data_IF_617239788147
#
_entry.id   IF_617239788147
#
_cell.length_a   1.000
_cell.length_b   1.000
_cell.length_c   1.000
_cell.angle_alpha   90.00
_cell.angle_beta   90.00
_cell.angle_gamma   90.00
#
_symmetry.space_group_name_H-M   'P 1'
#
loop_
_entity.id
_entity.type
_entity.pdbx_description
1 polymer ?
#
# COMPACT_ATOMS: atom_id res chain seq x y z
N UNK A 1 -6.42 28.15 -0.82
CA UNK A 1 -6.27 27.42 -2.43
C UNK A 1 -7.55 26.50 -1.96
N UNK A 2 -8.21 25.95 -3.17
CA UNK A 2 -8.90 25.16 -3.54
C UNK A 2 -8.32 23.60 -4.45
N UNK A 3 -8.46 22.62 -3.84
CA UNK A 3 -7.88 21.60 -4.51
C UNK A 3 -9.53 20.11 -4.96
N UNK A 4 -9.60 20.21 -6.03
CA UNK A 4 -10.39 19.43 -6.36
C UNK A 4 -9.91 17.60 -6.51
N UNK A 5 -10.50 16.84 -5.99
CA UNK A 5 -9.96 15.08 -6.33
C UNK A 5 -11.17 14.55 -6.87
N UNK A 6 -10.90 13.94 -7.73
CA UNK A 6 -11.87 12.87 -7.97
C UNK A 6 -11.71 11.91 -8.20
N UNK A 7 -12.66 10.72 -7.28
CA UNK A 7 -12.21 9.61 -6.64
C UNK A 7 -11.84 9.43 -5.02
N UNK A 8 -12.70 8.24 -4.55
CA UNK A 8 -12.61 8.68 -3.30
C UNK A 8 -11.76 6.95 -2.71
N UNK A 9 -11.14 6.70 -4.24
CA UNK A 9 -10.25 5.60 -3.57
C UNK A 9 -8.93 5.72 -2.39
N UNK A 10 -8.23 4.99 -2.50
CA UNK A 10 -7.15 4.71 -1.18
C UNK A 10 -5.48 5.69 -1.83
N UNK A 11 -5.33 6.10 -3.05
CA UNK A 11 -4.70 7.42 -3.27
C UNK A 11 -5.11 8.75 -3.11
N UNK A 12 -6.44 8.56 -3.64
CA UNK A 12 -7.41 10.02 -3.01
C UNK A 12 -7.42 10.05 -1.71
N UNK A 13 -7.64 9.29 -0.60
CA UNK A 13 -8.15 9.68 0.57
C UNK A 13 -6.67 9.79 1.44
N UNK A 14 -5.32 9.06 0.70
CA UNK A 14 -4.40 9.20 1.04
C UNK A 14 -3.31 10.96 1.09
N UNK A 15 -4.10 11.31 -0.57
CA UNK A 15 -3.74 13.04 -0.95
C UNK A 15 -3.88 13.79 0.28
N UNK A 16 -5.88 13.29 0.33
CA UNK A 16 -6.69 14.20 0.93
C UNK A 16 -5.90 15.01 2.72
N UNK A 17 -5.62 13.13 3.13
CA UNK A 17 -5.14 13.14 4.44
C UNK A 17 -3.63 13.98 4.53
N UNK A 18 -3.28 14.21 3.19
CA UNK A 18 -1.17 14.53 3.29
C UNK A 18 -1.61 16.11 3.39
N UNK A 19 -2.75 16.83 3.09
CA UNK A 19 -2.88 18.09 2.48
C UNK A 19 -3.22 19.27 3.95
N UNK A 20 -2.78 19.68 3.63
CA UNK A 20 -2.62 21.18 4.73
C UNK A 20 -4.03 21.64 5.22
N UNK A 21 -4.47 22.01 6.70
CA UNK A 21 -6.18 22.03 7.22
C UNK A 21 -6.16 23.31 6.19
N UNK A 22 -5.63 23.99 5.72
CA UNK A 22 -6.26 25.90 4.76
C UNK A 22 -6.52 25.26 3.54
N UNK A 23 -6.87 24.37 3.66
CA UNK A 23 -6.87 23.99 1.83
C UNK A 23 -8.25 23.52 1.94
N UNK A 24 -8.89 24.42 0.73
CA UNK A 24 -10.27 23.62 0.74
C UNK A 24 -10.53 22.04 -0.11
N UNK A 25 -11.26 21.44 0.12
CA UNK A 25 -10.92 19.96 -0.74
C UNK A 25 -12.48 19.66 -1.10
N UNK A 26 -12.46 19.40 -1.89
CA UNK A 26 -13.94 19.18 -2.50
C UNK A 26 -13.48 17.35 -3.30
N UNK A 27 -13.72 16.54 -2.84
CA UNK A 27 -13.77 14.92 -3.17
C UNK A 27 -15.26 14.70 -4.07
N UNK A 28 -14.94 14.43 -5.13
CA UNK A 28 -15.82 13.90 -6.44
C UNK A 28 -15.74 12.45 -6.56
N UNK A 29 -16.45 11.38 -5.88
CA UNK A 29 -16.75 10.66 -6.78
C UNK A 29 -18.10 9.90 -6.97
N UNK A 30 -17.97 8.69 -7.41
CA UNK A 30 -19.00 8.08 -8.57
C UNK A 30 -20.09 7.79 -7.69
N UNK A 31 -20.10 7.35 -6.44
CA UNK A 31 -20.87 6.40 -5.77
C UNK A 31 -20.69 6.82 -4.28
N UNK A 32 -20.64 6.03 -3.17
CA UNK A 32 -20.60 6.18 -1.79
C UNK A 32 -18.59 6.10 -1.96
N UNK A 33 -18.84 6.95 -0.49
CA UNK A 33 -17.28 7.00 -0.76
C UNK A 33 -16.99 5.51 -0.16
N UNK A 34 -17.14 4.76 0.10
CA UNK A 34 -16.41 2.88 0.22
C UNK A 34 -17.07 2.16 -0.85
N UNK A 35 -17.94 2.71 -1.96
CA UNK A 35 -17.97 2.01 -3.07
C UNK A 35 -17.17 2.08 -4.21
N UNK A 36 -15.77 1.93 -4.15
CA UNK A 36 -14.60 1.38 -4.82
C UNK A 36 -13.65 0.36 -4.71
N UNK A 37 -12.97 -0.04 -5.48
CA UNK A 37 -11.99 -1.26 -5.68
C UNK A 37 -10.97 -0.93 -4.61
N UNK A 38 -10.48 -0.06 -3.77
CA UNK A 38 -10.02 0.06 -2.54
C UNK A 38 -10.44 -1.13 -1.27
N UNK A 39 -11.67 -0.30 -1.13
CA UNK A 39 -12.66 -0.97 -0.24
C UNK A 39 -12.43 -2.50 -0.35
N UNK A 40 -13.00 -3.14 -1.88
CA UNK A 40 -13.35 -4.69 -1.71
C UNK A 40 -11.52 -5.00 -1.90
N UNK A 41 -10.79 -4.88 -1.81
CA UNK A 41 -8.96 -4.95 -1.97
C UNK A 41 -9.36 -6.53 -0.30
N UNK A 42 -8.53 -7.60 -0.78
CA UNK A 42 -8.54 -8.68 -0.52
C UNK A 42 -7.08 -8.91 -0.08
N UNK A 43 -6.35 -9.26 -0.34
CA UNK A 43 -4.94 -9.97 -1.15
C UNK A 43 -3.91 -9.08 -0.57
N UNK A 44 -3.73 -7.73 0.15
CA UNK A 44 -2.80 -7.62 0.95
C UNK A 44 -1.74 -5.81 0.89
N UNK A 45 -1.16 -6.05 1.40
CA UNK A 45 -0.08 -5.08 0.98
C UNK A 45 1.32 -5.35 0.75
N UNK A 46 1.46 -5.49 -0.28
CA UNK A 46 3.21 -5.97 -0.34
C UNK A 46 4.04 -4.63 -0.02
N UNK A 47 5.06 -5.00 0.30
CA UNK A 47 6.39 -3.93 1.28
C UNK A 47 7.72 -4.38 1.34
N UNK A 48 8.45 -4.13 1.43
CA UNK A 48 10.09 -4.28 1.83
C UNK A 48 10.41 -3.83 3.08
N UNK A 49 10.27 -5.45 3.83
CA UNK A 49 10.98 -4.76 5.17
C UNK A 49 12.05 -5.17 5.30
N UNK A 50 13.50 -5.07 5.69
CA UNK A 50 14.56 -5.04 5.70
C UNK A 50 15.14 -6.63 5.11
N UNK A 51 14.96 -6.47 3.93
CA UNK A 51 15.83 -7.67 3.54
C UNK A 51 16.73 -6.95 3.22
N UNK A 52 17.90 -8.29 3.56
CA UNK A 52 19.18 -8.53 3.57
C UNK A 52 20.00 -7.78 2.47
N UNK A 53 19.11 -7.50 1.12
CA UNK A 53 19.44 -7.30 -0.08
C UNK A 53 18.89 -5.80 -0.26
N UNK A 54 18.36 -5.02 0.94
CA UNK A 54 17.53 -3.89 0.62
C UNK A 54 16.26 -3.56 -0.33
N UNK A 55 15.65 -4.71 -0.30
CA UNK A 55 14.48 -4.74 -1.08
C UNK A 55 15.22 -4.82 -2.73
N UNK A 56 16.11 -5.23 -2.93
CA UNK A 56 16.72 -5.67 -4.50
C UNK A 56 15.67 -6.74 -4.54
N UNK A 57 15.24 -7.88 -4.21
CA UNK A 57 14.32 -8.95 -4.68
C UNK A 57 12.71 -8.39 -4.88
N UNK A 58 12.92 -6.80 -4.11
CA UNK A 58 11.36 -6.59 -4.63
C UNK A 58 11.45 -5.92 -5.91
N UNK A 59 12.24 -5.51 -5.91
CA UNK A 59 12.54 -4.88 -7.45
C UNK A 59 12.72 -5.44 -8.48
N UNK A 60 13.90 -6.13 -8.42
CA UNK A 60 13.54 -7.73 -9.14
C UNK A 60 12.32 -8.41 -9.57
N UNK A 61 11.60 -8.88 -8.86
CA UNK A 61 10.35 -9.67 -8.84
C UNK A 61 9.31 -8.55 -9.49
N UNK A 62 9.39 -7.06 -9.07
CA UNK A 62 8.35 -6.18 -10.07
C UNK A 62 8.74 -6.37 -11.76
N UNK A 63 9.89 -5.91 -11.81
CA UNK A 63 10.59 -5.92 -13.14
C UNK A 63 10.23 -6.64 -13.68
N UNK A 64 10.46 -7.63 -13.36
CA UNK A 64 10.18 -9.31 -13.93
C UNK A 64 8.94 -9.25 -14.31
N UNK A 65 7.89 -9.52 -13.61
CA UNK A 65 6.21 -9.71 -13.41
C UNK A 65 6.05 -8.27 -14.28
N UNK A 66 6.26 -7.47 -14.40
CA UNK A 66 5.92 -6.43 -15.73
C UNK A 66 6.62 -6.62 -17.04
N UNK A 67 7.53 -7.87 -17.33
CA UNK A 67 8.31 -7.78 -18.56
C UNK A 67 8.44 -6.97 -18.80
N UNK A 68 9.66 -6.76 -17.56
CA UNK A 68 10.66 -5.67 -17.85
C UNK A 68 10.00 -4.22 -18.71
N UNK A 69 8.98 -3.72 -18.26
CA UNK A 69 8.70 -2.64 -19.02
C UNK A 69 8.65 -1.06 -18.34
N UNK A 70 8.72 -1.57 -17.16
CA UNK A 70 8.19 -0.24 -15.82
C UNK A 70 9.60 0.61 -15.81
N UNK A 71 9.34 1.44 -15.50
CA UNK A 71 10.84 2.37 -15.29
C UNK A 71 11.32 2.02 -13.55
N UNK A 72 12.87 1.84 -13.86
CA UNK A 72 13.49 0.76 -12.78
C UNK A 72 14.06 1.74 -11.34
N UNK A 73 13.92 3.08 -11.69
CA UNK A 73 13.67 4.32 -10.69
C UNK A 73 12.51 4.42 -10.27
N UNK A 74 11.57 4.58 -10.87
CA UNK A 74 10.14 4.56 -10.00
C UNK A 74 9.72 3.63 -9.34
N UNK A 75 9.82 2.52 -9.37
CA UNK A 75 9.91 1.14 -9.36
C UNK A 75 10.66 1.00 -8.16
N UNK A 76 12.13 1.65 -7.64
CA UNK A 76 12.99 1.50 -6.76
C UNK A 76 12.58 2.80 -5.09
N UNK A 77 12.12 3.82 -6.12
CA UNK A 77 11.69 4.74 -5.14
C UNK A 77 10.29 4.44 -4.20
N UNK A 78 9.09 3.58 -5.15
CA UNK A 78 8.26 3.14 -4.30
C UNK A 78 8.75 2.27 -3.49
N UNK A 79 9.28 0.93 -3.70
CA UNK A 79 9.53 -0.05 -2.98
C UNK A 79 10.67 0.88 -1.50
N UNK A 80 11.36 1.57 -2.03
CA UNK A 80 12.43 1.97 -0.71
C UNK A 80 11.65 2.83 0.02
N UNK A 81 10.43 3.42 -0.17
CA UNK A 81 9.72 4.34 0.94
C UNK A 81 8.72 3.51 1.23
N UNK A 82 8.45 2.02 1.31
CA UNK A 82 7.40 1.44 1.36
C UNK A 82 7.42 0.60 3.09
N UNK A 83 8.51 0.60 3.60
CA UNK A 83 8.71 0.18 4.89
C UNK A 83 8.17 1.21 5.63
N UNK A 84 8.33 2.54 5.81
CA UNK A 84 8.35 3.99 6.20
C UNK A 84 6.42 3.82 6.10
N UNK A 85 6.31 3.75 5.28
CA UNK A 85 4.51 4.28 5.31
C UNK A 85 4.02 3.04 5.79
N UNK A 86 4.50 1.81 5.66
CA UNK A 86 4.34 0.36 6.78
C UNK A 86 3.80 0.40 8.14
N UNK A 87 4.91 0.89 8.89
CA UNK A 87 5.12 1.77 9.95
C UNK A 87 4.53 2.64 10.17
N UNK A 88 4.03 3.36 9.93
CA UNK A 88 3.51 4.62 10.03
C UNK A 88 1.80 4.10 10.15
N UNK A 89 1.19 3.00 9.35
CA UNK A 89 -0.37 2.55 9.32
C UNK A 89 -0.30 1.17 10.91
N UNK A 90 1.12 0.70 10.82
CA UNK A 90 0.94 -0.10 12.03
C UNK A 90 0.70 0.80 13.24
N UNK A 91 1.91 1.94 13.09
CA UNK A 91 1.29 2.75 14.74
C UNK A 91 -0.07 4.01 14.42
N UNK A 92 -0.41 3.84 13.29
CA UNK A 92 -1.99 4.17 13.23
C UNK A 92 -3.10 3.28 13.95
N UNK A 93 -2.64 2.13 14.16
CA UNK A 93 -3.48 1.38 14.55
C UNK A 93 -4.34 0.50 13.79
N UNK A 94 -3.57 0.93 12.39
CA UNK A 94 -4.35 -0.50 11.32
C UNK A 94 -3.63 -1.80 11.64
N UNK A 95 -5.07 -2.98 11.54
CA UNK A 95 -5.06 -3.92 12.30
C UNK A 95 -4.73 -4.97 11.46
N UNK A 96 -3.58 -5.10 11.42
CA UNK A 96 -3.01 -5.80 10.34
C UNK A 96 -2.45 -7.28 11.18
N UNK A 97 -2.83 -8.40 10.07
CA UNK A 97 -2.68 -9.73 11.00
C UNK A 97 -1.40 -10.02 11.64
N UNK A 98 -1.63 -11.04 12.77
CA UNK A 98 -0.74 -11.23 13.61
C UNK A 98 -0.94 -12.35 14.25
N UNK A 99 0.20 -13.67 14.60
CA UNK A 99 0.23 -14.88 15.20
C UNK A 99 0.10 -14.58 16.52
N UNK A 100 0.02 -15.76 17.24
CA UNK A 100 -0.42 -15.58 18.76
C UNK A 100 0.69 -15.34 19.52
N UNK A 101 2.03 -14.86 18.94
CA UNK A 101 3.20 -13.79 19.88
C UNK A 101 3.31 -12.94 19.34
N UNK A 102 2.10 -12.28 18.59
CA UNK A 102 2.22 -10.88 18.41
C UNK A 102 2.70 -9.97 17.35
N UNK A 103 3.44 -10.77 16.21
CA UNK A 103 4.32 -11.07 15.24
C UNK A 103 3.05 -10.93 14.07
N UNK A 104 3.19 -9.98 12.85
CA UNK A 104 2.64 -9.77 11.62
C UNK A 104 2.67 -10.94 10.86
N UNK A 105 2.03 -11.03 10.47
CA UNK A 105 1.82 -12.58 9.60
C UNK A 105 2.39 -11.92 8.30
N UNK A 106 2.65 -12.40 7.56
CA UNK A 106 3.37 -12.78 5.77
C UNK A 106 2.70 -13.36 4.77
N UNK A 107 2.04 -13.29 4.10
CA UNK A 107 1.25 -13.85 2.95
C UNK A 107 2.68 -13.43 1.50
N UNK A 108 2.46 -14.49 0.81
CA UNK A 108 3.36 -14.72 -0.73
C UNK A 108 2.28 -15.17 -1.41
N UNK A 109 2.25 -14.27 -2.96
CA UNK A 109 1.17 -14.16 -3.39
C UNK A 109 1.85 -13.88 -4.59
N UNK A 110 1.22 -14.02 -6.05
CA UNK A 110 1.67 -13.37 -7.67
C UNK A 110 2.91 -14.17 -7.71
N UNK A 111 4.27 -12.49 -8.40
CA UNK A 111 5.58 -13.33 -8.38
C UNK A 111 6.70 -13.10 -7.67
N UNK A 112 6.25 -12.83 -6.29
CA UNK A 112 6.75 -12.55 -5.30
C UNK A 112 8.20 -13.69 -4.75
N UNK A 113 9.00 -13.69 -4.84
CA UNK A 113 10.48 -14.50 -4.46
C UNK A 113 10.42 -14.72 -3.09
N UNK A 114 9.87 -13.41 -1.97
CA UNK A 114 9.85 -13.93 -0.52
C UNK A 114 8.42 -13.55 0.01
N UNK A 115 8.14 -14.08 1.14
CA UNK A 115 6.63 -13.46 2.14
C UNK A 115 6.93 -12.09 2.05
N UNK A 116 5.78 -10.97 1.99
CA UNK A 116 5.94 -9.60 2.06
C UNK A 116 5.28 -8.99 1.81
N UNK A 117 3.79 -9.62 2.02
CA UNK A 117 2.37 -9.09 1.68
C UNK A 117 1.76 -9.07 3.26
N UNK A 118 1.24 -8.14 3.80
CA UNK A 118 0.52 -7.71 5.15
C UNK A 118 -0.96 -7.94 4.58
N UNK A 119 -1.73 -8.83 5.52
CA UNK A 119 -3.51 -8.54 5.64
C UNK A 119 -3.86 -8.62 6.83
N UNK A 120 -4.88 -7.73 6.88
CA UNK A 120 -5.52 -7.63 7.57
C UNK A 120 -7.43 -8.78 7.85
N UNK A 121 -7.34 -8.39 8.51
CA UNK A 121 -8.75 -9.64 8.66
C UNK A 121 -8.95 -10.92 7.80
N UNK A 122 -7.93 -11.56 7.82
CA UNK A 122 -7.38 -12.44 6.47
C UNK A 122 -7.74 -11.83 4.74
N UNK A 123 -8.80 -12.69 4.03
CA UNK A 123 -8.79 -11.85 3.23
C UNK A 123 -9.53 -10.16 2.47
N UNK A 124 -9.38 -9.11 3.72
CA UNK A 124 -10.02 -8.21 3.96
C UNK A 124 -9.54 -6.78 4.42
N UNK A 125 -8.26 -6.73 3.32
CA UNK A 125 -7.21 -5.44 3.75
C UNK A 125 -8.49 -4.54 3.26
N UNK A 126 -8.68 -4.04 2.47
CA UNK A 126 -9.25 -2.79 2.01
C UNK A 126 -10.83 -2.43 2.96
#
# INVERSE_FOLDING_TARGET
MHVIVIGSGIAALALMRQLNQDIQITCITQNKLNDNNSYDAQGGICFSKYEEDQGQSHIDDTYHAGVHSGDLAVIRSFISESDAIIQQLIDEGLPFDRNTQGDLLYGMEGAHSHARILHAGGDQTG
#
